data_IF_697054749374
#
_entry.id   IF_697054749374
#
_cell.length_a   1.000
_cell.length_b   1.000
_cell.length_c   1.000
_cell.angle_alpha   90.00
_cell.angle_beta   90.00
_cell.angle_gamma   90.00
#
_symmetry.space_group_name_H-M   'P 1'
#
loop_
_entity.id
_entity.type
_entity.pdbx_description
1 polymer ?
#
# COMPACT_ATOMS: atom_id res chain seq x y z
N UNK A 1 -27.25 53.61 55.49
CA UNK A 1 -26.99 53.38 54.44
C UNK A 1 -26.12 52.50 54.16
N UNK A 2 -26.18 51.04 54.05
CA UNK A 2 -24.81 50.29 53.45
C UNK A 2 -24.85 49.92 52.40
N UNK A 3 -24.24 50.17 51.27
CA UNK A 3 -23.82 50.19 50.46
C UNK A 3 -23.14 49.09 49.77
N UNK A 4 -23.63 47.39 49.32
CA UNK A 4 -23.16 46.21 48.65
C UNK A 4 -22.66 46.47 47.69
N UNK A 5 -21.20 45.73 47.65
CA UNK A 5 -20.55 46.17 46.64
C UNK A 5 -20.55 44.48 45.74
N UNK A 6 -21.23 44.20 44.91
CA UNK A 6 -21.79 42.89 44.29
C UNK A 6 -20.45 42.76 43.48
N UNK A 7 -19.37 41.94 43.76
CA UNK A 7 -18.17 41.55 42.68
C UNK A 7 -18.45 40.69 42.00
N UNK A 8 -18.63 40.91 40.80
CA UNK A 8 -18.57 39.94 39.32
C UNK A 8 -17.38 39.36 39.11
N UNK A 9 -17.20 38.07 39.45
CA UNK A 9 -16.18 37.53 39.32
C UNK A 9 -16.66 36.46 37.75
N UNK A 10 -15.68 37.15 37.11
CA UNK A 10 -15.65 36.48 35.17
C UNK A 10 -15.10 35.57 35.16
N UNK A 11 -15.73 34.18 35.17
CA UNK A 11 -14.58 32.88 34.99
C UNK A 11 -14.74 33.04 33.55
N UNK A 12 -12.86 33.10 33.20
CA UNK A 12 -12.79 32.80 32.44
C UNK A 12 -12.73 31.00 31.72
N UNK A 13 -13.91 30.87 31.31
CA UNK A 13 -13.46 29.64 31.15
C UNK A 13 -12.58 29.43 29.88
N UNK A 14 -11.31 28.32 30.11
CA UNK A 14 -10.48 28.00 28.62
C UNK A 14 -11.29 27.39 27.57
N UNK A 15 -11.19 28.20 26.50
CA UNK A 15 -12.06 27.90 25.24
C UNK A 15 -11.25 26.51 25.14
N UNK A 16 -12.43 25.43 24.84
CA UNK A 16 -11.55 23.79 24.40
C UNK A 16 -11.61 23.96 22.80
N UNK A 17 -10.25 24.46 22.75
CA UNK A 17 -10.50 24.29 21.06
C UNK A 17 -10.50 23.00 20.39
N UNK A 18 -11.86 22.75 19.98
CA UNK A 18 -12.19 21.29 19.32
C UNK A 18 -11.22 21.53 17.74
N UNK A 19 -9.92 20.70 18.19
CA UNK A 19 -9.58 20.25 16.48
C UNK A 19 -10.54 20.12 16.01
N UNK A 20 -11.19 21.03 14.67
CA UNK A 20 -11.89 20.52 13.67
C UNK A 20 -11.25 19.08 12.86
N UNK A 21 -12.06 18.07 13.31
CA UNK A 21 -11.36 16.65 12.27
C UNK A 21 -11.24 16.75 11.19
N UNK A 22 -9.87 17.31 10.65
CA UNK A 22 -10.01 17.44 8.99
C UNK A 22 -9.87 16.11 8.03
N UNK A 23 -10.48 15.91 7.25
CA UNK A 23 -10.25 14.91 6.34
C UNK A 23 -9.02 14.81 5.55
N UNK A 24 -8.57 13.62 5.55
CA UNK A 24 -7.32 13.10 4.62
C UNK A 24 -7.25 12.60 3.89
N UNK A 25 -7.39 13.20 2.23
CA UNK A 25 -7.39 12.02 1.20
C UNK A 25 -5.84 11.21 0.64
N UNK A 26 -5.98 10.24 0.60
CA UNK A 26 -4.78 9.38 0.51
C UNK A 26 -4.68 8.49 -0.62
N UNK A 27 -3.96 8.39 -1.73
CA UNK A 27 -4.18 7.58 -2.97
C UNK A 27 -2.83 6.92 -2.39
N UNK A 28 -3.07 5.24 -2.88
CA UNK A 28 -2.16 4.26 -2.09
C UNK A 28 -2.25 2.72 -2.93
N UNK A 29 -0.62 2.40 -3.11
CA UNK A 29 -0.39 1.12 -3.69
C UNK A 29 -1.45 0.29 -2.86
N UNK A 30 -2.26 -0.72 -4.27
CA UNK A 30 -3.37 -1.43 -3.03
C UNK A 30 -2.09 -2.69 -2.43
N UNK A 31 -1.14 -2.85 -2.47
CA UNK A 31 -0.22 -4.03 -1.99
C UNK A 31 -0.61 -3.70 -0.09
N UNK A 32 -1.12 -2.18 -0.07
CA UNK A 32 -1.14 -1.89 1.67
C UNK A 32 -2.84 -1.74 1.94
N UNK A 33 -3.59 -2.34 1.12
CA UNK A 33 -5.38 -2.32 1.20
C UNK A 33 -5.46 -2.73 2.40
N UNK A 34 -5.18 -4.30 2.79
CA UNK A 34 -5.75 -4.58 4.58
C UNK A 34 -4.75 -3.78 5.69
N UNK A 35 -3.33 -3.78 5.47
CA UNK A 35 -2.70 -2.93 6.33
C UNK A 35 -2.73 -1.80 6.59
N UNK A 36 -3.77 -0.96 5.30
CA UNK A 36 -3.99 0.66 5.45
C UNK A 36 -5.24 0.92 6.17
N UNK A 37 -6.21 -0.58 5.75
CA UNK A 37 -7.83 -0.53 6.70
C UNK A 37 -7.00 -0.52 8.34
N UNK A 38 -6.46 -1.21 8.83
CA UNK A 38 -6.02 -1.30 10.35
C UNK A 38 -5.21 0.04 10.76
N UNK A 39 -4.09 0.55 9.69
CA UNK A 39 -3.76 1.58 10.16
C UNK A 39 -4.87 2.95 10.08
N UNK A 40 -5.14 3.04 9.03
CA UNK A 40 -6.67 3.78 8.76
C UNK A 40 -7.36 4.00 10.17
N UNK A 41 -8.38 3.25 10.52
CA UNK A 41 -9.10 2.64 11.53
C UNK A 41 -8.50 3.12 13.33
N UNK A 42 -6.98 2.92 12.89
CA UNK A 42 -6.15 2.72 14.77
C UNK A 42 -6.19 4.77 14.50
N UNK A 43 -5.66 4.72 13.51
CA UNK A 43 -5.52 6.49 13.30
C UNK A 43 -6.55 7.52 13.79
N UNK A 44 -7.41 7.25 13.02
CA UNK A 44 -8.89 7.33 13.19
C UNK A 44 -9.58 7.64 14.65
N UNK A 45 -9.24 6.46 15.32
CA UNK A 45 -9.79 5.81 16.71
C UNK A 45 -8.62 7.26 17.45
N UNK A 46 -7.66 7.06 17.43
CA UNK A 46 -6.95 7.83 18.22
C UNK A 46 -6.77 9.21 17.87
N UNK A 47 -6.82 9.78 16.54
CA UNK A 47 -6.46 10.94 16.22
C UNK A 47 -7.88 11.98 16.45
N UNK A 48 -8.91 11.11 15.72
CA UNK A 48 -10.36 11.63 15.89
C UNK A 48 -10.33 12.39 14.17
N UNK A 49 -8.79 12.30 13.34
CA UNK A 49 -9.49 12.84 11.90
C UNK A 49 -9.80 11.68 10.90
N UNK A 50 -10.28 12.01 10.11
CA UNK A 50 -10.69 10.98 9.33
C UNK A 50 -9.68 11.04 7.68
N UNK A 51 -9.77 9.75 6.93
CA UNK A 51 -9.46 9.09 6.34
C UNK A 51 -9.80 9.09 5.25
N UNK A 52 -10.09 9.30 3.48
CA UNK A 52 -10.78 9.03 2.65
C UNK A 52 -9.04 8.29 1.84
N UNK A 53 -9.49 6.95 1.87
CA UNK A 53 -8.05 6.26 1.47
C UNK A 53 -8.94 5.47 -0.15
N UNK A 54 -8.16 5.67 -1.13
CA UNK A 54 -7.94 5.53 -2.56
C UNK A 54 -6.87 4.22 -2.83
N UNK A 55 -7.41 3.20 -3.00
CA UNK A 55 -6.59 2.02 -3.55
C UNK A 55 -6.50 1.54 -4.90
N UNK A 56 -4.96 1.56 -5.55
CA UNK A 56 -5.04 0.92 -6.79
C UNK A 56 -3.54 1.00 -7.35
N UNK A 57 -3.17 1.34 -8.59
CA UNK A 57 -2.13 1.15 -9.19
C UNK A 57 -0.94 2.25 -9.15
N UNK A 58 0.14 2.20 -8.59
CA UNK A 58 1.08 2.95 -7.96
C UNK A 58 1.29 3.99 -9.54
N UNK A 59 1.61 3.57 -10.25
CA UNK A 59 1.64 4.39 -11.81
C UNK A 59 0.37 5.14 -12.50
N UNK A 60 -0.68 4.60 -12.39
CA UNK A 60 -2.23 5.60 -12.34
C UNK A 60 -2.21 6.21 -11.43
N UNK A 61 -1.91 6.49 -10.33
CA UNK A 61 -1.87 7.33 -9.61
C UNK A 61 -0.89 8.34 -9.39
N UNK A 62 0.44 7.86 -10.08
CA UNK A 62 1.43 8.89 -10.68
C UNK A 62 0.91 9.37 -11.87
N UNK A 63 0.64 9.36 -13.00
CA UNK A 63 0.01 9.60 -13.92
C UNK A 63 -1.25 10.87 -13.70
N UNK A 64 -1.80 10.50 -13.07
CA UNK A 64 -3.78 10.80 -12.44
C UNK A 64 -2.67 12.43 -11.51
N UNK A 65 -2.16 12.13 -11.07
CA UNK A 65 -1.36 13.49 -9.81
C UNK A 65 -1.00 14.72 -10.88
N UNK A 66 0.01 14.15 -11.37
CA UNK A 66 0.94 14.81 -12.66
C UNK A 66 -0.29 15.62 -13.60
N UNK A 67 -1.70 15.02 -14.16
CA UNK A 67 -2.87 15.60 -14.31
C UNK A 67 -3.57 16.23 -13.52
N UNK A 68 -3.24 16.62 -12.15
CA UNK A 68 -4.17 17.07 -11.31
C UNK A 68 -5.09 16.98 -10.57
N UNK A 69 -4.93 15.48 -10.16
CA UNK A 69 -5.72 15.15 -9.14
C UNK A 69 -4.85 15.77 -7.61
N UNK A 70 -6.48 15.94 -7.20
CA UNK A 70 -6.08 15.91 -5.97
C UNK A 70 -5.90 15.09 -4.61
N UNK A 71 -4.77 14.50 -4.30
CA UNK A 71 -4.27 13.65 -2.91
C UNK A 71 -3.75 14.90 -1.84
N UNK A 72 -3.98 14.47 -0.52
CA UNK A 72 -2.87 15.18 0.26
C UNK A 72 -1.71 13.86 0.80
N UNK A 73 -1.51 12.75 0.50
CA UNK A 73 -0.54 11.74 0.34
C UNK A 73 -0.22 10.83 -0.94
N UNK A 74 0.50 10.70 -1.11
CA UNK A 74 0.96 8.99 -2.08
C UNK A 74 1.75 8.29 -1.40
N UNK A 75 1.20 7.33 -0.96
CA UNK A 75 1.96 5.80 -1.21
C UNK A 75 2.17 5.29 -2.08
N UNK A 76 3.42 4.98 -2.83
CA UNK A 76 3.81 4.21 -3.79
C UNK A 76 4.79 3.11 -3.49
N UNK A 77 3.92 2.04 -3.78
CA UNK A 77 5.09 0.81 -3.99
C UNK A 77 6.46 0.77 -4.82
N UNK A 78 6.77 1.78 -5.70
CA UNK A 78 7.92 2.08 -6.13
C UNK A 78 8.35 3.78 -6.03
N UNK A 79 9.11 3.49 -5.35
CA UNK A 79 10.11 5.22 -4.58
C UNK A 79 10.21 6.20 -6.16
N UNK A 80 9.93 5.51 -6.91
CA UNK A 80 11.11 6.33 -8.31
C UNK A 80 9.66 7.48 -8.54
N UNK A 81 8.78 6.97 -8.22
CA UNK A 81 7.33 7.79 -8.38
C UNK A 81 7.48 8.95 -7.66
N UNK A 82 7.21 8.45 -6.45
CA UNK A 82 7.45 10.03 -5.47
C UNK A 82 8.65 10.63 -5.56
N UNK A 83 9.76 10.72 -5.75
CA UNK A 83 11.16 11.17 -6.03
C UNK A 83 10.63 11.93 -7.35
N UNK A 84 10.18 11.28 -8.25
CA UNK A 84 9.81 12.61 -9.55
C UNK A 84 8.72 13.32 -9.45
N UNK A 85 7.61 13.06 -8.94
CA UNK A 85 6.41 14.29 -8.06
C UNK A 85 7.09 15.20 -7.19
N UNK A 86 8.46 14.49 -6.54
CA UNK A 86 9.12 15.94 -5.73
C UNK A 86 9.96 16.73 -6.68
N UNK A 87 10.80 15.90 -7.44
CA UNK A 87 11.49 16.81 -8.38
C UNK A 87 10.73 17.70 -9.56
N UNK A 88 9.66 17.09 -9.53
CA UNK A 88 8.61 18.07 -10.48
C UNK A 88 8.11 18.87 -9.85
N UNK A 89 7.95 18.99 -8.38
CA UNK A 89 7.41 20.10 -7.66
C UNK A 89 5.99 20.08 -7.77
N UNK A 90 5.62 19.04 -7.39
CA UNK A 90 4.09 18.66 -7.31
C UNK A 90 4.39 17.51 -5.61
N UNK A 91 5.24 17.63 -5.09
CA UNK A 91 5.37 16.90 -3.57
C UNK A 91 5.87 18.30 -3.19
N UNK A 92 5.89 18.16 -1.65
CA UNK A 92 6.44 19.24 -0.94
C UNK A 92 7.65 18.69 -0.63
N UNK A 93 8.67 19.86 -1.04
CA UNK A 93 10.49 19.32 -1.10
C UNK A 93 10.49 18.93 0.56
N UNK A 94 11.39 17.32 0.37
CA UNK A 94 12.20 16.73 1.67
C UNK A 94 11.48 16.12 2.63
N UNK A 95 9.69 15.87 1.20
CA UNK A 95 8.40 15.03 2.49
C UNK A 95 8.82 13.58 1.81
N UNK A 96 9.63 13.23 1.09
CA UNK A 96 10.06 11.84 0.61
C UNK A 96 10.47 10.56 1.89
N UNK A 97 9.28 9.60 2.00
CA UNK A 97 9.74 8.73 2.85
C UNK A 97 9.75 7.83 2.29
N UNK A 98 10.79 7.02 2.31
CA UNK A 98 10.90 5.75 2.22
C UNK A 98 10.33 5.01 3.38
N UNK A 99 9.05 3.93 3.39
CA UNK A 99 8.13 3.75 4.26
C UNK A 99 8.62 2.08 4.17
N UNK A 100 8.81 1.21 3.17
CA UNK A 100 8.95 -0.26 3.30
C UNK A 100 9.51 -0.84 2.27
N UNK A 101 9.70 -2.22 2.17
CA UNK A 101 10.57 -2.90 1.16
C UNK A 101 8.97 -4.12 1.24
N UNK A 102 8.84 -3.86 -0.11
CA UNK A 102 7.50 -4.99 -0.34
C UNK A 102 8.55 -6.40 -1.26
N UNK A 103 7.69 -7.61 -0.99
CA UNK A 103 7.71 -8.84 -1.21
C UNK A 103 6.71 -9.51 -2.09
N UNK A 104 6.92 -10.26 -2.87
CA UNK A 104 5.79 -11.26 -3.54
C UNK A 104 6.29 -12.84 -2.91
N UNK A 105 5.44 -12.87 -3.65
CA UNK A 105 4.34 -14.68 -3.41
C UNK A 105 3.77 -15.08 -4.19
N UNK A 106 4.22 -16.41 -4.60
CA UNK A 106 3.16 -17.40 -4.88
C UNK A 106 1.76 -17.95 -4.52
N UNK A 107 0.86 -17.72 -5.20
CA UNK A 107 -0.37 -17.94 -4.32
C UNK A 107 -1.80 -18.51 -5.06
N UNK A 108 -1.83 -19.37 -4.25
CA UNK A 108 -2.43 -20.35 -4.62
C UNK A 108 -3.89 -20.67 -3.82
N UNK A 109 -5.13 -20.87 -4.04
CA UNK A 109 -6.64 -21.59 -3.27
C UNK A 109 -6.39 -22.57 -2.71
N UNK A 110 -7.02 -22.75 -1.34
CA UNK A 110 -7.10 -24.40 -1.03
C UNK A 110 -7.44 -25.68 -1.50
N UNK A 111 -7.76 -25.40 -2.47
CA UNK A 111 -8.96 -26.27 -3.67
C UNK A 111 -7.50 -26.64 -4.17
N UNK A 112 -6.72 -25.75 -4.58
CA UNK A 112 -5.33 -26.22 -5.30
C UNK A 112 -4.59 -27.29 -5.39
N UNK A 113 -4.56 -28.46 -6.08
CA UNK A 113 -2.97 -29.46 -5.83
C UNK A 113 -1.66 -29.10 -6.40
N UNK A 114 -1.40 -27.36 -6.67
CA UNK A 114 -0.29 -27.25 -7.02
C UNK A 114 0.70 -27.42 -5.91
N UNK A 115 1.47 -28.26 -5.95
CA UNK A 115 3.05 -28.37 -5.39
C UNK A 115 3.53 -26.99 -5.25
N UNK A 116 3.59 -26.04 -4.14
CA UNK A 116 4.33 -24.61 -4.55
C UNK A 116 5.73 -25.10 -3.97
N UNK A 117 6.31 -25.97 -3.32
CA UNK A 117 7.43 -25.99 -3.55
C UNK A 117 8.19 -25.98 -4.28
N UNK A 118 8.21 -26.83 -5.44
CA UNK A 118 8.44 -26.44 -6.81
C UNK A 118 9.20 -24.74 -7.14
N UNK A 119 8.74 -23.90 -6.16
CA UNK A 119 8.95 -22.35 -6.67
C UNK A 119 8.52 -22.25 -7.84
N UNK A 120 8.34 -21.24 -9.26
CA UNK A 120 7.90 -20.41 -10.25
C UNK A 120 7.65 -21.77 -11.15
N UNK A 121 8.68 -22.97 -10.94
CA UNK A 121 8.90 -23.95 -12.12
C UNK A 121 7.13 -24.71 -12.16
N UNK A 122 6.56 -24.29 -11.11
CA UNK A 122 5.13 -24.90 -10.98
C UNK A 122 4.32 -24.17 -11.98
N UNK A 123 4.18 -22.84 -12.65
CA UNK A 123 3.54 -22.24 -13.89
C UNK A 123 3.75 -22.86 -14.88
N UNK A 124 4.62 -23.43 -15.31
CA UNK A 124 4.57 -24.48 -16.15
C UNK A 124 4.01 -25.86 -16.53
N UNK A 125 3.35 -26.13 -15.21
CA UNK A 125 2.32 -27.24 -15.42
C UNK A 125 1.21 -27.13 -16.45
N UNK A 126 1.07 -28.21 -16.88
CA UNK A 126 -0.65 -28.58 -18.07
C UNK A 126 -1.55 -28.14 -16.79
N UNK A 127 -1.67 -28.10 -15.51
CA UNK A 127 -3.24 -27.92 -14.72
C UNK A 127 -3.02 -26.17 -14.59
N UNK A 128 -1.92 -25.73 -14.71
CA UNK A 128 -2.19 -24.32 -14.70
C UNK A 128 -2.22 -23.80 -16.04
N UNK A 129 -3.38 -23.15 -16.12
CA UNK A 129 -4.04 -22.38 -17.51
C UNK A 129 -3.76 -21.05 -17.46
N UNK A 130 -4.32 -20.59 -16.19
CA UNK A 130 -3.92 -18.82 -15.67
C UNK A 130 -3.44 -18.62 -14.56
N UNK A 131 -2.37 -17.49 -14.58
CA UNK A 131 -2.33 -16.77 -14.03
C UNK A 131 -1.94 -15.55 -13.83
N UNK A 132 -2.47 -15.40 -12.61
CA UNK A 132 -2.57 -13.92 -11.79
C UNK A 132 -1.43 -13.20 -11.15
N UNK A 133 -1.00 -11.58 -12.62
CA UNK A 133 -0.08 -11.03 -11.83
C UNK A 133 -0.72 -9.52 -12.20
N UNK A 134 -0.39 -8.65 -11.51
CA UNK A 134 -0.48 -7.09 -11.55
C UNK A 134 0.25 -6.40 -13.36
N UNK A 135 -0.65 -5.53 -14.06
CA UNK A 135 -0.10 -4.92 -15.21
C UNK A 135 1.12 -4.81 -14.94
N UNK A 136 2.03 -5.22 -15.80
CA UNK A 136 3.75 -4.71 -15.62
C UNK A 136 3.96 -3.27 -16.22
N UNK A 137 2.75 -2.75 -17.07
CA UNK A 137 2.93 -1.56 -17.69
C UNK A 137 2.63 -0.62 -16.48
N UNK A 138 2.17 -0.45 -15.70
CA UNK A 138 1.63 0.77 -14.27
C UNK A 138 2.15 -0.09 -12.69
N UNK A 139 2.07 -1.34 -12.43
CA UNK A 139 2.13 -1.70 -11.54
C UNK A 139 3.47 -2.54 -11.03
N UNK A 140 4.20 -1.64 -10.05
CA UNK A 140 5.06 -2.24 -9.38
C UNK A 140 5.84 -3.57 -9.23
N UNK A 141 4.90 -4.26 -8.47
CA UNK A 141 4.28 -5.76 -8.09
C UNK A 141 4.45 -6.47 -9.39
N UNK A 142 3.76 -6.25 -10.40
CA UNK A 142 3.65 -6.85 -11.94
C UNK A 142 4.98 -6.65 -12.45
N UNK A 143 5.46 -5.87 -12.39
CA UNK A 143 7.04 -6.33 -13.21
C UNK A 143 8.26 -6.88 -12.23
N UNK A 144 7.94 -6.90 -11.09
CA UNK A 144 8.57 -7.97 -9.66
C UNK A 144 8.12 -9.11 -10.92
N UNK A 145 6.82 -9.38 -10.50
CA UNK A 145 6.50 -10.47 -10.99
C UNK A 145 6.92 -10.95 -12.40
N UNK A 146 6.84 -10.69 -13.46
CA UNK A 146 7.57 -10.64 -14.88
C UNK A 146 9.06 -10.48 -14.40
N UNK A 147 10.26 -9.82 -13.80
CA UNK A 147 11.16 -10.06 -13.88
C UNK A 147 11.53 -11.63 -12.63
N UNK A 148 10.74 -11.89 -11.93
CA UNK A 148 10.95 -13.34 -10.86
C UNK A 148 10.86 -14.57 -12.37
N UNK A 149 10.30 -14.29 -12.60
CA UNK A 149 9.63 -15.22 -13.81
C UNK A 149 10.84 -15.44 -15.15
N UNK A 150 11.31 -14.43 -15.63
CA UNK A 150 12.40 -14.48 -16.17
C UNK A 150 13.57 -14.69 -15.62
N UNK A 151 13.95 -14.59 -14.01
CA UNK A 151 14.87 -15.10 -14.09
C UNK A 151 15.08 -16.41 -13.84
N UNK A 152 14.06 -16.76 -13.63
CA UNK A 152 13.85 -18.49 -14.20
C UNK A 152 13.32 -18.75 -14.67
N UNK A 153 13.58 -18.25 -16.00
CA UNK A 153 13.22 -18.58 -17.66
C UNK A 153 12.25 -19.18 -17.66
N UNK A 154 10.99 -18.85 -16.99
CA UNK A 154 9.99 -19.69 -17.35
C UNK A 154 9.09 -18.21 -17.90
N UNK A 155 9.17 -17.70 -18.06
CA UNK A 155 8.22 -15.95 -18.11
C UNK A 155 7.78 -16.62 -19.91
N UNK A 156 8.74 -16.63 -20.47
CA UNK A 156 7.91 -17.06 -22.19
C UNK A 156 7.38 -18.29 -22.31
N UNK A 157 7.64 -18.98 -21.82
CA UNK A 157 6.48 -20.26 -21.55
C UNK A 157 5.23 -20.45 -20.76
N UNK A 158 4.92 -19.24 -20.36
CA UNK A 158 3.94 -18.96 -18.96
C UNK A 158 2.94 -17.71 -19.70
N UNK A 159 3.75 -16.68 -20.34
CA UNK A 159 3.22 -15.33 -20.82
C UNK A 159 2.11 -15.40 -21.42
N UNK A 160 1.20 -16.65 -22.49
CA UNK A 160 0.23 -16.89 -22.63
C UNK A 160 -0.86 -16.92 -21.77
N UNK A 161 -0.35 -17.14 -20.88
CA UNK A 161 -1.47 -17.55 -19.52
C UNK A 161 -1.70 -17.17 -18.65
N UNK A 162 -1.38 -15.49 -19.00
CA UNK A 162 -1.05 -14.46 -17.87
C UNK A 162 -2.67 -13.63 -18.11
N UNK A 163 -3.06 -13.73 -16.86
CA UNK A 163 -4.48 -12.49 -16.51
C UNK A 163 -3.80 -11.27 -15.87
N UNK A 164 -4.29 -10.47 -16.68
CA UNK A 164 -3.42 -8.69 -16.21
C UNK A 164 -4.50 -7.99 -14.84
N UNK A 165 -3.95 -8.25 -13.50
CA UNK A 165 -4.87 -7.33 -12.78
C UNK A 165 -5.03 -5.97 -13.12
N UNK A 166 -5.76 -5.18 -13.01
CA UNK A 166 -5.09 -3.38 -13.22
C UNK A 166 -4.08 -2.85 -11.86
N UNK A 167 -4.06 -3.54 -10.75
CA UNK A 167 -3.72 -3.65 -9.76
C UNK A 167 -3.26 -4.74 -8.98
N UNK A 168 -2.20 -4.57 -7.65
CA UNK A 168 -2.27 -6.43 -7.33
C UNK A 168 -3.13 -6.70 -6.54
N UNK A 169 -3.57 -6.00 -5.77
CA UNK A 169 -5.56 -6.43 -4.99
C UNK A 169 -5.86 -6.63 -6.38
N UNK A 170 -6.19 -6.76 -7.59
CA UNK A 170 -7.24 -7.47 -8.27
C UNK A 170 -6.27 -8.79 -8.87
N UNK A 171 -5.22 -8.50 -9.05
CA UNK A 171 -4.18 -10.02 -9.02
C UNK A 171 -5.04 -11.01 -7.91
N UNK A 172 -4.82 -10.79 -6.76
CA UNK A 172 -5.28 -11.40 -5.80
C UNK A 172 -5.93 -12.12 -5.65
N UNK A 173 -7.82 -11.06 -6.22
CA UNK A 173 -9.30 -11.56 -6.08
C UNK A 173 -9.13 -12.22 -7.00
N UNK A 174 -8.37 -12.31 -8.48
CA UNK A 174 -8.51 -13.04 -9.81
C UNK A 174 -8.37 -14.81 -9.14
N UNK A 175 -7.08 -14.82 -7.85
CA UNK A 175 -6.92 -16.39 -7.63
C UNK A 175 -8.06 -16.65 -6.57
N UNK A 176 -8.27 -16.02 -5.90
CA UNK A 176 -9.31 -15.99 -4.52
C UNK A 176 -10.78 -16.31 -4.76
N UNK A 177 -11.18 -15.92 -5.83
CA UNK A 177 -12.34 -16.00 -6.50
C UNK A 177 -12.25 -17.31 -7.52
N UNK A 178 -11.26 -17.80 -7.80
CA UNK A 178 -10.94 -19.35 -8.88
C UNK A 178 -10.72 -18.69 -10.31
N UNK A 179 -10.88 -16.93 -10.63
CA UNK A 179 -10.60 -16.99 -11.77
C UNK A 179 -9.29 -17.46 -12.74
N UNK A 180 -8.21 -17.19 -11.36
CA UNK A 180 -7.38 -17.56 -11.82
C UNK A 180 -6.23 -18.72 -11.13
N UNK A 181 -5.70 -19.83 -11.45
CA UNK A 181 -5.79 -20.97 -10.47
C UNK A 181 -4.20 -20.55 -9.78
N UNK A 182 -3.56 -19.22 -9.90
CA UNK A 182 -2.40 -19.54 -9.15
C UNK A 182 -2.02 -18.03 -9.78
N UNK A 183 -1.77 -17.22 -8.59
CA UNK A 183 -1.30 -15.76 -8.91
C UNK A 183 0.19 -15.23 -8.29
N UNK A 184 0.80 -14.62 -8.90
CA UNK A 184 2.42 -14.14 -7.92
C UNK A 184 1.30 -12.49 -7.64
N UNK A 185 1.51 -12.30 -6.33
CA UNK A 185 0.51 -11.51 -5.42
C UNK A 185 2.08 -11.06 -4.73
N UNK A 186 1.76 -9.42 -3.90
CA UNK A 186 2.03 -9.28 -3.05
C UNK A 186 1.98 -10.02 -1.50
N UNK A 187 3.30 -10.31 -1.13
CA UNK A 187 3.16 -10.69 0.43
C UNK A 187 2.31 -10.44 1.32
N UNK A 188 2.00 -9.03 1.62
CA UNK A 188 1.04 -7.99 2.69
C UNK A 188 -0.03 -8.60 2.31
N UNK A 189 -0.71 -8.99 1.07
CA UNK A 189 -2.16 -9.43 0.68
C UNK A 189 -1.69 -10.88 1.17
N UNK A 190 -1.98 -11.63 1.07
CA UNK A 190 -1.00 -13.29 1.40
C UNK A 190 -1.53 -13.15 3.15
N UNK A 191 -0.66 -12.31 3.75
CA UNK A 191 -0.59 -12.47 5.46
C UNK A 191 -2.22 -12.10 5.86
N UNK A 192 -2.97 -11.24 5.12
CA UNK A 192 -4.07 -10.87 5.69
C UNK A 192 -5.39 -12.18 5.98
N UNK A 193 -5.99 -11.75 7.18
CA UNK A 193 -6.72 -13.08 7.27
C UNK A 193 -7.97 -13.84 6.34
N UNK A 194 -8.72 -13.03 6.05
CA UNK A 194 -9.16 -13.85 4.20
C UNK A 194 -8.29 -14.31 3.84
N UNK A 195 -7.30 -14.18 3.49
CA UNK A 195 -6.47 -14.45 2.02
C UNK A 195 -5.28 -15.71 2.81
N UNK A 196 -5.09 -15.93 4.12
CA UNK A 196 -4.66 -16.88 4.79
C UNK A 196 -5.40 -18.16 4.88
N UNK A 197 -6.88 -17.92 5.17
CA UNK A 197 -7.69 -18.50 5.29
C UNK A 197 -8.44 -19.42 3.88
N UNK A 198 -8.07 -18.59 3.04
CA UNK A 198 -8.65 -18.96 1.76
C UNK A 198 -7.22 -20.06 0.68
N UNK A 199 -6.09 -19.59 1.56
CA UNK A 199 -5.12 -20.22 0.53
C UNK A 199 -3.74 -20.55 0.71
N UNK A 200 -3.29 -20.98 0.66
CA UNK A 200 -1.40 -20.41 0.83
C UNK A 200 -0.49 -20.11 -0.15
N UNK A 201 0.69 -20.19 0.00
CA UNK A 201 2.05 -19.59 -0.64
C UNK A 201 3.18 -19.80 -0.48
N UNK A 202 3.99 -19.66 -1.59
CA UNK A 202 5.24 -20.10 -1.48
C UNK A 202 5.89 -18.63 -1.47
N UNK A 203 7.04 -18.01 -0.63
CA UNK A 203 8.07 -16.91 -0.80
C UNK A 203 8.91 -16.88 -2.21
N UNK A 204 8.59 -15.91 -3.19
CA UNK A 204 9.28 -15.90 -4.02
C UNK A 204 10.55 -15.18 -3.33
N UNK A 205 11.93 -15.64 -3.86
CA UNK A 205 13.55 -15.22 -3.04
C UNK A 205 13.68 -14.08 -3.73
N UNK A 206 13.88 -13.13 -2.61
CA UNK A 206 14.21 -11.52 -3.12
C UNK A 206 15.14 -11.13 -4.21
N UNK A 207 16.45 -12.18 -4.49
CA UNK A 207 17.49 -12.18 -5.47
C UNK A 207 16.51 -12.45 -7.14
N UNK A 208 15.20 -12.86 -7.02
CA UNK A 208 14.95 -13.78 -8.31
C UNK A 208 14.10 -12.25 -8.88
N UNK A 209 14.01 -11.02 -8.00
CA UNK A 209 13.93 -9.56 -8.72
C UNK A 209 14.35 -8.55 -8.31
N UNK A 210 14.26 -7.34 -8.76
CA UNK A 210 14.20 -5.54 -8.54
C UNK A 210 13.83 -5.79 -7.01
N UNK A 211 14.76 -5.45 -6.46
CA UNK A 211 14.04 -4.83 -4.62
C UNK A 211 12.60 -3.41 -4.84
N UNK A 212 11.39 -4.14 -4.10
CA UNK A 212 10.32 -3.27 -4.35
C UNK A 212 10.37 -2.19 -3.25
N UNK A 213 11.42 -1.18 -3.22
CA UNK A 213 11.38 -0.25 -2.47
C UNK A 213 10.24 0.66 -2.40
N UNK A 214 9.81 1.34 -1.28
CA UNK A 214 8.31 1.86 -1.37
C UNK A 214 8.26 3.10 -1.05
N UNK A 215 7.94 3.89 -1.32
CA UNK A 215 7.78 5.41 -0.67
C UNK A 215 6.92 6.16 -0.82
N UNK A 216 6.74 7.47 0.34
CA UNK A 216 5.47 8.02 0.62
C UNK A 216 5.73 9.46 0.16
N UNK A 217 5.12 10.52 -0.31
CA UNK A 217 5.44 12.02 -0.24
C UNK A 217 3.74 12.78 0.47
N UNK A 218 4.13 13.89 0.83
CA UNK A 218 3.18 14.96 0.86
C UNK A 218 3.07 15.61 -0.48
N UNK A 219 1.70 16.10 -0.65
CA UNK A 219 1.69 16.13 -2.49
C UNK A 219 1.19 17.85 -1.81
N UNK A 220 1.63 18.64 -2.95
CA UNK A 220 1.59 20.29 -3.03
C UNK A 220 0.04 20.81 -3.40
N UNK A 221 -0.60 19.91 -4.14
CA UNK A 221 -2.09 19.79 -4.51
C UNK A 221 -3.14 19.88 -3.49
N UNK A 222 -2.87 19.07 -2.48
CA UNK A 222 -4.06 18.68 -1.17
C UNK A 222 -3.89 19.63 -0.11
N UNK A 223 -5.46 19.50 0.07
CA UNK A 223 -6.19 19.98 0.82
C UNK A 223 -5.94 20.43 2.48
N UNK A 224 -5.00 19.28 2.82
CA UNK A 224 -5.14 19.00 4.35
C UNK A 224 -3.02 18.97 4.86
N UNK A 225 -2.51 19.60 4.31
CA UNK A 225 -0.97 19.71 4.30
C UNK A 225 -0.81 18.93 5.56
N UNK A 226 -1.12 19.52 6.91
CA UNK A 226 -1.13 19.53 8.69
C UNK A 226 -1.12 17.73 8.73
N UNK A 227 -2.34 17.26 8.15
CA UNK A 227 -2.72 16.09 8.30
C UNK A 227 -2.12 15.31 7.79
N UNK A 228 -1.59 15.48 6.73
CA UNK A 228 -0.54 14.87 5.86
C UNK A 228 0.58 14.43 6.72
N UNK A 229 1.00 15.17 7.02
CA UNK A 229 2.11 15.30 7.79
C UNK A 229 2.11 14.10 9.43
N UNK A 230 0.53 14.65 10.07
CA UNK A 230 0.84 14.13 11.27
C UNK A 230 0.37 12.44 10.75
N UNK A 231 -0.63 12.03 9.52
CA UNK A 231 -0.44 10.73 9.35
C UNK A 231 0.47 10.11 8.65
N UNK A 232 1.73 10.60 8.24
CA UNK A 232 3.07 10.34 7.90
C UNK A 232 4.13 9.90 9.09
N UNK A 233 3.53 10.82 10.02
CA UNK A 233 4.52 10.88 11.56
C UNK A 233 3.64 9.62 12.15
N UNK A 234 2.21 9.63 12.10
CA UNK A 234 2.06 8.16 12.31
C UNK A 234 2.60 7.30 12.18
N UNK A 235 2.40 6.91 10.67
CA UNK A 235 3.21 5.71 10.26
C UNK A 235 4.66 5.47 10.18
N UNK A 236 5.30 6.30 10.49
CA UNK A 236 7.13 6.91 10.85
C UNK A 236 6.97 6.27 12.15
N UNK A 237 6.23 5.91 13.26
CA UNK A 237 6.07 5.80 14.70
C UNK A 237 6.13 4.53 15.06
N UNK A 238 6.43 4.44 16.01
CA UNK A 238 6.80 2.74 16.26
C UNK A 238 5.14 1.79 16.16
N UNK A 239 4.07 2.45 16.44
CA UNK A 239 2.83 1.66 16.44
C UNK A 239 2.57 1.78 14.88
N UNK A 240 2.84 2.36 13.88
CA UNK A 240 2.56 2.22 12.22
C UNK A 240 3.97 1.12 11.69
N UNK A 241 5.12 1.15 12.07
CA UNK A 241 5.63 0.49 11.93
C UNK A 241 5.75 -0.77 12.35
N UNK A 242 5.36 -1.01 13.72
CA UNK A 242 4.81 -2.45 14.14
C UNK A 242 3.42 -3.26 13.17
N UNK A 243 2.31 -2.20 12.77
CA UNK A 243 1.25 -2.64 12.14
C UNK A 243 1.59 -3.25 10.60
N UNK A 244 2.92 -2.17 9.88
CA UNK A 244 3.18 -2.78 8.55
C UNK A 244 4.31 -3.99 8.74
N UNK A 245 4.97 -4.15 9.64
CA UNK A 245 5.84 -5.22 9.85
C UNK A 245 4.90 -6.46 10.32
N UNK A 246 3.92 -6.58 10.58
CA UNK A 246 2.51 -7.46 10.71
C UNK A 246 1.98 -7.95 9.54
N UNK A 247 2.10 -7.26 8.38
CA UNK A 247 1.88 -7.34 6.96
C UNK A 247 3.23 -7.78 5.93
N UNK A 248 4.32 -8.32 7.11
CA UNK A 248 5.56 -8.89 6.11
C UNK A 248 6.09 -7.48 5.00
N UNK A 249 5.63 -6.23 5.74
CA UNK A 249 6.77 -5.28 4.88
C UNK A 249 7.85 -5.23 5.88
N UNK A 250 9.31 -5.54 5.20
CA UNK A 250 10.43 -5.08 6.31
C UNK A 250 10.68 -3.25 6.34
N UNK A 251 11.43 -3.40 7.27
CA UNK A 251 11.97 -1.08 7.04
C UNK A 251 13.04 -1.60 5.89
N UNK A 252 12.71 -0.05 5.25
CA UNK A 252 13.79 0.21 4.65
C UNK A 252 15.57 -0.02 5.19
N UNK A 253 16.72 -0.13 4.62
CA UNK A 253 17.86 -0.29 4.90
C UNK A 253 17.95 1.06 5.10
N UNK A 254 19.06 1.52 6.16
CA UNK A 254 19.52 2.84 6.69
C UNK A 254 20.20 3.30 5.75
N UNK A 255 19.97 4.64 5.07
CA UNK A 255 20.99 4.81 4.10
C UNK A 255 22.19 5.76 5.16
#
# INVERSE_FOLDING_TARGET
>A
MIRIIIAVCLLLMPGVNVAVAGEITIAAASDLNFAFKDIVGEYEKTTGNRVKLTLGSSGNFYAQIQNGALFDLYFSADISYPKKLEEAGLAVSGSLYPYAIGRIVLWTGNESHLDLSKGLEVLREPTVKKIAIANPKHAPYGRAAVAAMEHVQVYERVKDKLVLGENISQAAQFVESGAADVGIIALSLALASPMQAAGHYWEIPADAHPRIEQGAVILMGGKNQEGAKAFLSFIQGAQGQAMMKRYGFLAPSPR
#
